data_IF_518377423160
#
_entry.id   IF_518377423160
#
_cell.length_a   1.000
_cell.length_b   1.000
_cell.length_c   1.000
_cell.angle_alpha   90.00
_cell.angle_beta   90.00
_cell.angle_gamma   90.00
#
_symmetry.space_group_name_H-M   'P 1'
#
loop_
_entity.id
_entity.type
_entity.pdbx_description
1 polymer ?
#
# COMPACT_ATOMS: atom_id res chain seq x y z
N UNK A 1 38.22 -30.30 17.49
CA UNK A 1 37.84 -28.39 17.47
C UNK A 1 36.85 -28.29 16.60
N UNK A 2 36.05 -28.38 17.01
CA UNK A 2 34.59 -27.52 17.30
C UNK A 2 34.61 -26.62 16.32
N UNK A 3 33.63 -26.60 15.09
CA UNK A 3 34.04 -25.06 14.22
C UNK A 3 32.84 -24.15 14.75
N UNK A 4 33.44 -23.45 15.13
CA UNK A 4 32.76 -22.20 15.78
C UNK A 4 31.24 -21.18 15.46
N UNK A 5 31.16 -21.52 13.99
CA UNK A 5 30.16 -21.13 13.40
C UNK A 5 28.71 -21.93 13.46
N UNK A 6 28.69 -23.31 14.31
CA UNK A 6 27.75 -23.39 14.21
C UNK A 6 26.29 -23.45 15.30
N UNK A 7 26.46 -22.75 16.61
CA UNK A 7 25.68 -22.18 17.57
C UNK A 7 25.62 -20.45 17.42
N UNK A 8 26.07 -20.02 16.62
CA UNK A 8 25.77 -18.84 15.92
C UNK A 8 24.38 -19.09 15.52
N UNK A 9 24.39 -20.26 14.92
CA UNK A 9 23.18 -20.23 14.00
C UNK A 9 21.55 -20.68 14.51
N UNK A 10 22.42 -21.33 15.29
CA UNK A 10 21.47 -22.07 16.16
C UNK A 10 20.85 -21.11 17.05
N UNK A 11 21.30 -20.32 17.86
CA UNK A 11 20.44 -19.17 18.67
C UNK A 11 19.68 -18.03 17.98
N UNK A 12 19.96 -17.87 16.70
CA UNK A 12 19.08 -17.10 15.87
C UNK A 12 17.83 -17.60 15.13
N UNK A 13 17.78 -19.07 15.25
CA UNK A 13 16.73 -19.93 14.58
C UNK A 13 15.53 -20.36 15.34
N UNK A 14 15.85 -20.01 16.69
CA UNK A 14 14.97 -20.35 18.00
C UNK A 14 13.84 -19.04 18.32
N UNK A 15 14.25 -17.98 18.12
CA UNK A 15 13.35 -16.77 18.29
C UNK A 15 12.55 -16.27 17.16
N UNK A 16 12.96 -16.47 15.97
CA UNK A 16 11.77 -16.83 14.72
C UNK A 16 11.59 -17.67 13.85
N UNK A 17 10.97 -18.32 13.90
CA UNK A 17 10.80 -19.14 13.40
C UNK A 17 9.44 -19.03 12.23
N UNK A 18 9.48 -18.06 11.33
CA UNK A 18 9.13 -18.01 10.47
C UNK A 18 8.33 -19.46 10.10
N UNK A 19 7.46 -19.52 8.84
CA UNK A 19 7.00 -20.86 8.40
C UNK A 19 7.13 -19.66 6.44
N UNK A 20 7.49 -20.74 5.65
CA UNK A 20 6.49 -20.63 4.16
C UNK A 20 5.77 -21.26 3.85
N UNK A 21 4.63 -20.85 3.51
CA UNK A 21 3.98 -20.68 3.06
C UNK A 21 3.42 -20.76 1.64
N UNK A 22 3.08 -22.10 1.02
CA UNK A 22 2.93 -21.78 -1.07
C UNK A 22 1.50 -21.78 -1.26
N UNK A 23 1.04 -20.54 -2.41
CA UNK A 23 -0.06 -20.36 -2.92
C UNK A 23 0.10 -20.57 -4.52
N UNK A 24 -0.87 -21.56 -5.13
CA UNK A 24 -0.84 -21.62 -6.74
C UNK A 24 -2.36 -22.42 -6.60
N UNK A 25 -3.16 -21.58 -7.27
CA UNK A 25 -4.92 -22.31 -7.47
C UNK A 25 -4.27 -22.95 -8.88
N UNK A 26 -3.78 -22.67 -9.92
CA UNK A 26 -3.55 -23.62 -11.19
C UNK A 26 -2.50 -24.94 -10.81
N UNK A 27 -2.01 -25.00 -9.67
CA UNK A 27 -1.05 -26.11 -9.66
C UNK A 27 -2.06 -27.26 -9.49
N UNK A 28 -1.46 -28.72 -10.25
CA UNK A 28 -2.47 -29.56 -10.06
C UNK A 28 -2.33 -30.26 -8.71
N UNK A 29 -1.88 -30.38 -7.85
CA UNK A 29 -1.69 -30.72 -6.17
C UNK A 29 -2.01 -29.49 -5.34
N UNK A 30 -2.53 -28.30 -5.78
CA UNK A 30 -3.10 -27.56 -4.80
C UNK A 30 -4.00 -28.24 -4.38
N UNK A 31 -4.38 -28.06 -3.25
CA UNK A 31 -5.16 -28.31 -2.19
C UNK A 31 -5.79 -27.44 -0.89
N UNK A 32 -7.38 -27.56 -0.60
CA UNK A 32 -7.62 -26.45 0.82
C UNK A 32 -7.51 -27.38 2.00
N UNK A 33 -6.53 -28.17 1.84
CA UNK A 33 -6.90 -29.08 3.52
C UNK A 33 -5.27 -29.55 3.43
N UNK A 34 -4.04 -28.78 2.88
CA UNK A 34 -2.99 -29.33 2.77
C UNK A 34 -2.55 -28.56 3.87
N UNK A 35 -1.00 -28.36 4.52
CA UNK A 35 -0.30 -27.32 5.12
C UNK A 35 0.03 -25.99 4.51
N UNK A 36 0.38 -26.12 3.38
CA UNK A 36 1.02 -25.40 2.14
C UNK A 36 2.41 -25.63 2.45
N UNK A 37 3.02 -25.87 2.89
CA UNK A 37 4.56 -25.79 3.64
C UNK A 37 5.60 -26.59 2.44
N UNK A 38 5.00 -27.32 1.77
CA UNK A 38 5.21 -27.94 0.70
C UNK A 38 5.17 -27.34 -1.01
N UNK A 39 5.79 -27.08 -1.99
CA UNK A 39 5.29 -26.06 -3.28
C UNK A 39 5.05 -27.31 -4.14
N UNK A 40 4.58 -28.61 -3.86
CA UNK A 40 4.34 -29.36 -5.06
C UNK A 40 2.96 -29.81 -4.44
N UNK A 41 2.18 -29.10 -3.40
CA UNK A 41 1.05 -29.23 -2.50
C UNK A 41 0.56 -27.83 -2.09
N UNK A 42 0.50 -26.68 -2.80
CA UNK A 42 0.33 -25.42 -2.57
C UNK A 42 -1.42 -25.44 -2.16
N UNK A 43 -1.38 -24.50 -1.23
CA UNK A 43 -2.57 -24.40 -0.56
C UNK A 43 -3.37 -23.35 -1.75
N UNK A 44 -4.94 -23.02 -1.97
CA UNK A 44 -5.95 -22.62 -3.19
C UNK A 44 -5.75 -21.58 -3.50
N UNK A 45 -5.45 -21.04 -1.76
CA UNK A 45 -6.04 -19.16 -1.80
C UNK A 45 -5.28 -19.15 -0.44
N UNK A 46 -5.12 -17.56 -0.47
CA UNK A 46 -3.59 -16.53 0.51
C UNK A 46 -5.15 -16.91 1.85
N UNK A 47 -6.37 -16.39 1.64
CA UNK A 47 -6.90 -16.56 3.02
C UNK A 47 -6.78 -17.99 3.91
N UNK A 48 -6.51 -19.28 3.15
CA UNK A 48 -6.38 -20.40 3.52
C UNK A 48 -5.10 -20.43 4.53
N UNK A 49 -3.97 -20.05 3.48
CA UNK A 49 -2.54 -19.15 4.00
C UNK A 49 -1.91 -18.77 5.31
N UNK A 50 -3.01 -17.82 5.37
CA UNK A 50 -3.10 -16.84 6.86
C UNK A 50 -3.99 -17.28 8.22
N UNK A 51 -4.94 -18.55 7.52
CA UNK A 51 -5.68 -18.74 8.48
C UNK A 51 -4.53 -20.12 9.02
N UNK A 52 -3.91 -21.07 8.27
CA UNK A 52 -2.78 -21.77 8.38
C UNK A 52 -1.95 -21.43 9.33
N UNK A 53 -1.49 -19.97 8.50
CA UNK A 53 -0.05 -19.73 10.33
C UNK A 53 -0.96 -19.00 11.37
N UNK A 54 -2.47 -18.79 11.08
CA UNK A 54 -3.05 -18.48 12.95
C UNK A 54 -3.25 -20.08 13.32
N UNK A 55 -3.69 -21.09 12.75
CA UNK A 55 -3.99 -22.47 13.31
C UNK A 55 -1.98 -22.71 13.90
N UNK A 56 -1.35 -22.84 13.33
CA UNK A 56 -0.06 -23.16 13.22
C UNK A 56 0.67 -22.37 14.82
N UNK A 57 0.41 -21.41 14.41
CA UNK A 57 1.11 -20.18 15.99
C UNK A 57 0.56 -20.72 17.02
N UNK A 58 -1.10 -20.86 17.24
CA UNK A 58 -1.83 -21.25 18.38
C UNK A 58 -1.77 -22.76 18.40
N UNK A 59 -1.94 -23.87 17.88
CA UNK A 59 -1.58 -24.88 18.18
C UNK A 59 -0.50 -25.54 19.05
N UNK A 60 1.18 -24.47 18.56
CA UNK A 60 2.49 -24.64 18.72
C UNK A 60 2.82 -23.82 19.84
N UNK A 61 2.01 -22.50 20.17
CA UNK A 61 1.84 -21.95 21.29
C UNK A 61 3.21 -20.66 20.94
N UNK A 62 3.31 -20.63 19.57
CA UNK A 62 4.64 -19.79 19.32
C UNK A 62 4.40 -19.02 18.32
N UNK A 63 5.40 -17.38 18.50
CA UNK A 63 5.26 -16.38 17.23
C UNK A 63 5.81 -16.87 16.16
N UNK A 64 4.58 -16.80 14.99
CA UNK A 64 5.35 -17.38 13.56
C UNK A 64 5.80 -16.14 12.77
N UNK A 65 6.14 -14.77 13.75
CA UNK A 65 6.45 -13.78 13.00
C UNK A 65 7.83 -13.82 12.14
N UNK A 66 7.80 -13.49 10.95
CA UNK A 66 8.47 -13.40 9.92
C UNK A 66 8.44 -14.48 9.04
N UNK A 67 7.05 -15.33 9.02
CA UNK A 67 6.77 -16.34 8.02
C UNK A 67 6.16 -15.28 6.68
N UNK A 68 6.03 -16.28 5.94
CA UNK A 68 6.08 -16.22 4.29
C UNK A 68 5.12 -17.23 3.54
N UNK A 69 4.25 -15.81 3.00
CA UNK A 69 2.97 -16.17 1.78
C UNK A 69 3.52 -16.32 0.70
N UNK A 70 4.22 -17.38 -0.29
CA UNK A 70 4.31 -16.79 -1.65
C UNK A 70 3.64 -17.22 -2.13
N UNK A 71 2.98 -16.50 -2.97
CA UNK A 71 1.93 -16.75 -4.57
C UNK A 71 2.86 -16.97 -5.74
N UNK A 72 2.75 -17.92 -6.83
CA UNK A 72 2.58 -18.19 -7.76
C UNK A 72 3.12 -17.59 -8.99
N UNK A 73 3.80 -16.68 -9.83
CA UNK A 73 3.74 -15.75 -10.40
C UNK A 73 2.34 -15.58 -11.51
N UNK A 74 1.90 -17.18 -12.00
CA UNK A 74 0.86 -17.08 -12.88
C UNK A 74 -0.15 -17.01 -12.05
N UNK A 75 -0.73 -17.03 -10.77
CA UNK A 75 -1.43 -17.46 -10.38
C UNK A 75 -2.69 -16.25 -10.47
N UNK A 76 -3.84 -16.09 -10.61
CA UNK A 76 -5.17 -15.38 -10.80
C UNK A 76 -5.99 -15.01 -9.07
N UNK A 77 -5.85 -14.17 -8.54
CA UNK A 77 -6.22 -14.72 -7.27
C UNK A 77 -7.56 -13.44 -7.26
N UNK A 78 -8.94 -14.28 -7.31
CA UNK A 78 -10.54 -13.89 -7.01
C UNK A 78 -10.33 -14.03 -6.09
N UNK A 79 -9.72 -13.28 -4.55
CA UNK A 79 -10.29 -13.14 -3.07
C UNK A 79 -10.41 -11.85 -2.53
N UNK A 80 -11.26 -12.04 -1.29
CA UNK A 80 -11.20 -11.15 -0.58
C UNK A 80 -10.60 -11.43 0.95
N UNK A 81 -9.48 -11.13 0.96
CA UNK A 81 -8.86 -11.62 2.16
C UNK A 81 -8.14 -10.41 3.20
N UNK A 82 -8.92 -11.33 4.05
CA UNK A 82 -8.83 -10.23 5.81
C UNK A 82 -7.11 -11.20 6.93
N UNK A 83 -6.18 -10.50 7.16
CA UNK A 83 -5.28 -10.52 7.84
C UNK A 83 -5.97 -10.12 9.26
N UNK A 84 -6.61 -10.94 9.71
CA UNK A 84 -7.20 -10.59 11.81
C UNK A 84 -6.17 -9.85 12.66
N UNK A 85 -6.29 -9.21 13.27
CA UNK A 85 -5.35 -8.65 15.00
C UNK A 85 -4.98 -10.45 15.56
N UNK A 86 -5.42 -11.29 14.98
CA UNK A 86 -5.14 -12.67 15.75
C UNK A 86 -4.02 -13.11 14.78
N UNK A 87 -3.24 -12.74 13.32
CA UNK A 87 -2.65 -13.46 12.62
C UNK A 87 -1.38 -12.89 13.64
N UNK A 88 -0.26 -13.49 12.95
CA UNK A 88 1.33 -13.70 13.87
C UNK A 88 1.41 -12.12 13.03
N UNK A 89 2.37 -11.18 13.76
CA UNK A 89 2.56 -9.98 13.15
C UNK A 89 3.92 -10.44 12.11
N UNK A 90 4.98 -9.13 11.62
CA UNK A 90 5.97 -8.55 11.01
C UNK A 90 5.75 -10.38 9.81
N UNK A 91 4.59 -10.45 8.95
CA UNK A 91 4.72 -11.73 7.95
C UNK A 91 4.93 -10.69 6.44
N UNK A 92 4.84 -11.76 5.32
CA UNK A 92 4.87 -11.14 4.37
C UNK A 92 4.08 -12.04 3.29
N UNK A 93 2.60 -11.20 2.70
CA UNK A 93 2.83 -11.89 1.45
C UNK A 93 3.59 -11.34 0.40
N UNK A 94 4.25 -12.14 -0.67
CA UNK A 94 4.83 -12.06 -1.73
C UNK A 94 4.33 -12.77 -3.08
N UNK A 95 4.28 -12.12 -4.08
CA UNK A 95 4.20 -12.65 -5.44
C UNK A 95 5.21 -13.54 -5.77
N UNK A 96 5.68 -14.48 -6.62
CA UNK A 96 6.82 -14.43 -6.97
C UNK A 96 7.05 -14.04 -8.64
N UNK A 97 6.85 -13.18 -8.55
CA UNK A 97 7.37 -12.69 -9.88
C UNK A 97 7.72 -10.33 -9.63
N UNK A 98 7.66 -10.02 -11.00
CA UNK A 98 7.80 -8.96 -10.93
C UNK A 98 6.72 -8.00 -11.06
N UNK A 99 6.21 -7.04 -10.81
CA UNK A 99 5.29 -5.87 -11.13
C UNK A 99 4.49 -6.20 -11.99
N UNK A 100 4.98 -6.57 -13.20
CA UNK A 100 4.46 -6.63 -14.51
C UNK A 100 3.56 -8.33 -14.82
N UNK A 101 4.28 -8.93 -13.97
CA UNK A 101 4.28 -10.34 -14.03
C UNK A 101 4.46 -11.31 -12.65
N UNK A 102 3.81 -10.37 -11.96
CA UNK A 102 3.62 -11.24 -10.58
C UNK A 102 2.44 -11.88 -10.78
N UNK A 103 1.93 -12.51 -9.65
CA UNK A 103 0.27 -13.14 -9.67
C UNK A 103 -0.62 -11.73 -9.87
N UNK A 104 -1.80 -11.60 -10.37
CA UNK A 104 -2.93 -11.29 -10.10
C UNK A 104 -3.68 -10.70 -9.27
N UNK A 105 -4.42 -10.51 -8.19
CA UNK A 105 -5.12 -10.17 -7.41
C UNK A 105 -6.00 -9.12 -7.61
N UNK A 106 -7.39 -9.76 -7.99
CA UNK A 106 -9.11 -8.90 -7.78
C UNK A 106 -9.43 -9.48 -6.07
N UNK A 107 -10.56 -8.73 -5.52
CA UNK A 107 -11.16 -8.75 -5.07
C UNK A 107 -12.07 -9.49 -5.64
N UNK A 108 -12.92 -10.74 -4.53
CA UNK A 108 -14.02 -11.15 -4.89
C UNK A 108 -15.39 -10.32 -5.60
N UNK A 109 -15.65 -9.02 -5.10
CA UNK A 109 -16.50 -8.80 -5.11
C UNK A 109 -16.09 -7.19 -5.37
N UNK A 110 -16.97 -6.18 -6.25
CA UNK A 110 -16.84 -4.77 -6.21
C UNK A 110 -16.65 -3.87 -5.25
N UNK A 111 -17.41 -4.09 -4.54
CA UNK A 111 -17.91 -3.81 -3.42
C UNK A 111 -16.74 -4.10 -2.28
N UNK A 112 -16.26 -4.76 -2.14
CA UNK A 112 -14.85 -5.71 -1.50
C UNK A 112 -13.46 -5.40 -1.40
N UNK A 113 -12.74 -5.36 -0.62
CA UNK A 113 -11.42 -4.81 -0.69
C UNK A 113 -10.69 -6.08 -1.02
N UNK A 114 -9.73 -6.09 -1.94
CA UNK A 114 -9.09 -7.76 -1.97
C UNK A 114 -8.29 -7.77 -0.75
N UNK A 115 -7.79 -7.20 -0.24
CA UNK A 115 -7.25 -7.05 1.43
C UNK A 115 -7.22 -6.21 1.97
N UNK A 116 -7.62 -6.74 3.79
CA UNK A 116 -7.82 -5.80 4.30
C UNK A 116 -6.98 -6.46 5.84
N UNK A 117 -5.60 -5.27 5.90
CA UNK A 117 -4.71 -5.64 7.21
C UNK A 117 -5.42 -4.98 8.33
N UNK A 118 -5.43 -6.15 9.19
CA UNK A 118 -5.52 -5.76 10.94
C UNK A 118 -4.45 -6.07 12.01
N UNK A 119 -3.39 -6.39 11.36
CA UNK A 119 -1.90 -6.64 12.23
C UNK A 119 -0.74 -6.28 11.62
N UNK A 120 0.06 -5.36 12.71
CA UNK A 120 1.20 -4.82 12.16
C UNK A 120 2.36 -5.38 11.76
N UNK A 121 2.56 -4.77 10.99
CA UNK A 121 4.28 -4.91 10.61
C UNK A 121 3.99 -6.12 8.78
N UNK A 122 2.97 -6.05 8.42
CA UNK A 122 2.60 -7.09 7.38
C UNK A 122 3.31 -6.48 6.06
N UNK A 123 3.40 -6.74 5.06
CA UNK A 123 4.44 -6.63 4.05
C UNK A 123 4.02 -7.55 2.47
N UNK A 124 3.55 -6.32 1.62
CA UNK A 124 2.99 -7.07 0.94
C UNK A 124 3.56 -6.41 -0.37
N UNK A 125 3.62 -7.30 -1.60
CA UNK A 125 4.70 -7.27 -2.50
C UNK A 125 5.09 -7.96 -3.79
N UNK A 126 4.89 -7.45 -4.88
CA UNK A 126 5.11 -8.19 -6.00
C UNK A 126 3.73 -8.59 -6.64
N UNK A 127 2.86 -8.32 -6.35
CA UNK A 127 1.25 -8.28 -6.93
C UNK A 127 1.11 -7.55 -8.05
N UNK A 128 -0.01 -7.41 -9.20
CA UNK A 128 -0.51 -6.82 -9.85
C UNK A 128 -1.89 -6.57 -9.26
N UNK A 129 -2.39 -6.11 -8.56
CA UNK A 129 -3.51 -5.60 -8.05
C UNK A 129 -4.44 -4.91 -9.17
N UNK A 130 -6.10 -5.58 -9.55
CA UNK A 130 -6.89 -5.20 -10.02
C UNK A 130 -8.07 -4.41 -9.39
N UNK A 131 -7.57 -2.86 -9.18
CA UNK A 131 -8.33 -2.37 -8.06
C UNK A 131 -9.82 -2.39 -8.46
N UNK A 132 -10.77 -2.83 -7.41
CA UNK A 132 -12.54 -2.81 -7.08
C UNK A 132 -12.75 -1.36 -7.53
N UNK A 133 -14.21 -1.80 -8.14
CA UNK A 133 -14.76 0.20 -8.89
C UNK A 133 -15.60 0.53 -7.35
N UNK A 134 -15.44 0.16 -6.65
CA UNK A 134 -16.06 0.62 -4.93
C UNK A 134 -15.52 0.13 -3.53
N UNK A 135 -14.69 -0.34 -3.85
CA UNK A 135 -13.50 -0.56 -2.82
C UNK A 135 -11.80 -0.71 -2.51
N UNK A 136 -11.09 -0.98 -1.69
CA UNK A 136 -9.78 -0.55 -2.34
C UNK A 136 -9.07 -1.90 -2.84
N UNK A 137 -8.18 -2.17 -3.12
CA UNK A 137 -6.87 -2.92 -3.45
C UNK A 137 -6.92 -3.61 -1.98
N UNK A 138 -5.72 -2.31 -1.28
CA UNK A 138 -5.21 -2.82 0.14
C UNK A 138 -6.11 -1.73 1.28
N UNK A 139 -6.55 -2.24 2.06
CA UNK A 139 -7.65 -1.40 3.22
C UNK A 139 -6.29 -2.03 4.68
N UNK A 140 -6.07 -0.86 5.18
CA UNK A 140 -5.17 -0.73 6.18
C UNK A 140 -6.54 -0.04 7.50
N UNK A 141 -6.68 -1.61 8.11
CA UNK A 141 -8.09 -1.40 9.00
C UNK A 141 -7.30 -1.21 10.65
N UNK A 142 -8.53 -0.46 10.96
CA UNK A 142 -7.99 -0.16 12.99
C UNK A 142 -8.41 -1.43 13.51
N UNK A 143 -9.70 -2.00 13.19
CA UNK A 143 -10.26 -2.98 13.73
C UNK A 143 -10.70 -2.95 15.28
N UNK A 144 -11.08 -1.62 15.39
CA UNK A 144 -11.42 -1.08 16.97
C UNK A 144 -10.26 -0.70 17.84
N UNK A 145 -8.92 -0.66 17.72
CA UNK A 145 -7.46 -0.69 17.78
C UNK A 145 -6.49 0.07 16.97
N UNK A 146 -5.88 1.27 17.66
CA UNK A 146 -5.38 2.63 16.61
C UNK A 146 -3.56 1.83 16.45
N UNK A 147 -3.42 0.70 16.45
CA UNK A 147 -2.33 -0.07 16.00
C UNK A 147 -2.14 -1.29 15.05
N UNK A 148 -3.43 -1.10 14.61
CA UNK A 148 -3.85 -2.63 14.06
C UNK A 148 -3.09 -2.65 12.75
N UNK A 149 -2.51 -1.92 12.30
CA UNK A 149 -2.08 -2.14 10.89
C UNK A 149 -0.69 -1.08 11.15
N UNK A 150 0.08 -0.96 11.32
CA UNK A 150 1.03 -0.34 12.13
C UNK A 150 2.23 -1.36 11.27
N UNK A 151 3.07 -0.33 10.60
CA UNK A 151 4.31 -0.27 10.40
C UNK A 151 4.49 -1.48 8.69
N UNK A 152 3.12 -1.12 8.60
CA UNK A 152 2.57 -2.14 7.39
C UNK A 152 3.51 -1.78 6.08
N UNK A 153 3.95 -2.69 5.05
CA UNK A 153 4.51 -2.17 4.07
C UNK A 153 4.33 -2.60 2.62
N UNK A 154 4.00 -1.64 1.90
CA UNK A 154 3.38 -1.48 0.68
C UNK A 154 4.76 -1.75 -0.34
N UNK A 155 4.78 -2.47 -1.04
CA UNK A 155 6.29 -2.35 -1.70
C UNK A 155 6.61 -3.49 -2.84
N UNK A 156 6.82 -2.39 -3.98
CA UNK A 156 7.06 -3.18 -5.42
C UNK A 156 5.52 -3.90 -5.83
N UNK A 157 4.31 -3.31 -5.95
CA UNK A 157 3.59 -3.87 -6.71
C UNK A 157 2.98 -2.88 -7.18
N UNK A 158 1.98 -3.54 -8.50
CA UNK A 158 1.02 -2.66 -9.78
C UNK A 158 -0.45 -2.69 -9.06
N UNK A 159 -1.33 -1.36 -8.80
CA UNK A 159 -2.33 -1.26 -8.62
C UNK A 159 -2.73 -0.70 -10.21
N UNK A 160 -3.67 -1.33 -10.55
CA UNK A 160 -4.24 -1.13 -12.13
C UNK A 160 -5.59 -1.19 -12.04
N UNK A 161 -6.03 0.31 -12.13
CA UNK A 161 -7.49 0.47 -12.19
C UNK A 161 -8.76 0.39 -12.74
N UNK A 162 -7.55 0.06 -14.40
CA UNK A 162 -8.48 -0.38 -15.43
C UNK A 162 -9.72 0.72 -15.78
N UNK A 163 -9.05 2.21 -15.88
CA UNK A 163 -10.55 3.16 -15.66
C UNK A 163 -11.93 2.92 -15.03
N UNK A 164 -11.85 2.33 -13.98
CA UNK A 164 -13.10 1.60 -13.19
C UNK A 164 -12.58 1.55 -11.80
N UNK A 165 -11.16 1.58 -11.33
CA UNK A 165 -10.97 1.32 -9.91
C UNK A 165 -10.42 2.71 -8.97
N UNK A 166 -11.40 2.55 -7.67
CA UNK A 166 -11.43 3.53 -7.02
C UNK A 166 -10.33 4.00 -5.71
N UNK A 167 -9.83 2.73 -5.09
CA UNK A 167 -8.57 3.35 -4.24
C UNK A 167 -7.54 1.85 -4.69
N UNK A 168 -6.58 2.21 -5.05
CA UNK A 168 -5.31 1.63 -4.67
C UNK A 168 -4.88 1.38 -3.29
N UNK A 169 -4.26 2.09 -2.31
CA UNK A 169 -4.57 2.00 -0.64
C UNK A 169 -5.48 2.82 0.08
N UNK A 170 -6.43 2.31 0.90
CA UNK A 170 -6.97 3.08 1.95
C UNK A 170 -6.99 2.46 3.10
N UNK A 171 -6.72 3.78 3.86
CA UNK A 171 -6.18 4.11 5.07
C UNK A 171 -7.81 4.45 5.65
N UNK A 172 -8.32 3.22 6.96
CA UNK A 172 -9.37 3.06 7.33
C UNK A 172 -9.23 3.40 9.28
N UNK A 173 -8.16 4.31 9.18
CA UNK A 173 -7.77 4.69 10.78
C UNK A 173 -7.15 4.32 11.64
N UNK A 174 -5.90 4.75 11.90
CA UNK A 174 -5.32 3.86 13.14
C UNK A 174 -3.66 3.71 12.61
N UNK A 175 -3.22 3.31 11.37
CA UNK A 175 -1.90 2.98 11.02
C UNK A 175 -0.90 3.85 11.12
N UNK A 176 0.17 3.93 11.57
CA UNK A 176 1.01 4.69 12.25
C UNK A 176 2.34 3.80 11.44
N UNK A 177 3.31 4.33 10.88
CA UNK A 177 4.42 4.18 10.40
C UNK A 177 4.32 3.05 9.13
N UNK A 178 3.54 3.30 8.46
CA UNK A 178 3.51 2.72 7.08
C UNK A 178 4.58 2.93 6.08
N UNK A 179 4.82 1.77 5.32
CA UNK A 179 5.79 2.22 3.96
C UNK A 179 5.19 1.79 3.48
N UNK A 180 5.21 3.21 1.74
CA UNK A 180 4.79 2.29 0.83
C UNK A 180 5.60 3.36 -0.49
N UNK A 181 6.21 2.06 -1.04
CA UNK A 181 7.60 2.01 -2.02
C UNK A 181 7.61 1.32 -3.25
N UNK A 182 8.11 1.93 -3.97
CA UNK A 182 8.08 1.53 -5.76
C UNK A 182 7.54 0.83 -5.76
N UNK A 183 5.82 1.52 -5.64
CA UNK A 183 4.83 0.81 -6.57
C UNK A 183 4.00 1.33 -7.76
N UNK A 184 3.31 1.50 -8.25
CA UNK A 184 2.73 1.60 -9.82
C UNK A 184 1.29 2.01 -9.54
N UNK A 185 0.86 2.83 -9.62
CA UNK A 185 -0.68 3.26 -9.50
C UNK A 185 -0.98 3.64 -10.52
N UNK A 186 -2.13 3.28 -10.93
CA UNK A 186 -2.29 3.64 -12.69
C UNK A 186 -4.03 3.53 -13.06
N UNK A 187 -4.15 4.11 -13.73
CA UNK A 187 -5.99 4.39 -14.61
C UNK A 187 -6.62 4.06 -13.34
N UNK A 188 -6.68 4.68 -11.86
CA UNK A 188 -7.53 5.01 -10.91
C UNK A 188 -8.51 6.05 -11.54
N UNK A 189 -9.63 5.70 -12.22
CA UNK A 189 -10.65 7.05 -12.22
C UNK A 189 -12.00 6.29 -12.60
N UNK A 190 -12.86 6.83 -11.47
CA UNK A 190 -14.21 5.65 -11.54
C UNK A 190 -15.26 6.67 -11.56
N UNK A 191 -16.02 6.72 -13.25
CA UNK A 191 -16.60 7.99 -13.17
C UNK A 191 -17.78 7.78 -12.08
N UNK A 192 -17.84 9.02 -11.92
CA UNK A 192 -19.07 10.03 -10.94
C UNK A 192 -18.94 9.26 -9.29
N UNK A 193 -17.45 9.17 -8.93
CA UNK A 193 -16.83 8.70 -7.73
C UNK A 193 -15.34 9.41 -7.87
N UNK A 194 -15.06 9.87 -6.48
CA UNK A 194 -13.68 10.15 -6.21
C UNK A 194 -13.02 8.64 -6.26
N UNK A 195 -11.91 8.66 -6.70
CA UNK A 195 -10.92 8.01 -7.14
C UNK A 195 -9.27 8.65 -6.66
N UNK A 196 -8.32 7.51 -5.62
CA UNK A 196 -7.39 8.14 -5.70
C UNK A 196 -6.12 6.66 -5.47
N UNK A 197 -5.41 7.01 -5.54
CA UNK A 197 -4.46 6.09 -5.10
C UNK A 197 -4.05 5.39 -4.14
N UNK A 198 -3.99 6.75 -3.26
CA UNK A 198 -3.64 6.38 -2.09
C UNK A 198 -4.90 7.25 -0.78
N UNK A 199 -5.83 7.08 -0.50
CA UNK A 199 -6.89 7.39 0.10
C UNK A 199 -6.96 7.71 1.63
N UNK A 200 -7.13 8.92 2.78
CA UNK A 200 -7.14 8.42 3.44
C UNK A 200 -8.51 9.26 3.99
N UNK A 201 -9.07 7.91 4.53
CA UNK A 201 -10.84 8.03 4.94
C UNK A 201 -11.04 8.74 6.57
N UNK A 202 -11.87 9.96 6.40
CA UNK A 202 -11.89 10.75 7.76
C UNK A 202 -13.40 9.64 8.34
N UNK A 203 -12.42 9.00 8.94
CA UNK A 203 -13.30 7.63 10.01
C UNK A 203 -13.13 8.25 11.30
N UNK A 204 -12.77 9.25 11.84
CA UNK A 204 -13.00 9.71 13.64
C UNK A 204 -11.46 9.30 14.26
N UNK A 205 -10.98 8.79 13.88
CA UNK A 205 -9.57 7.85 14.06
C UNK A 205 -8.32 8.81 14.04
N UNK A 206 -7.58 8.55 14.45
CA UNK A 206 -6.02 9.46 14.32
C UNK A 206 -5.48 9.61 13.16
N UNK A 207 -4.64 10.71 12.79
CA UNK A 207 -3.94 11.29 11.61
C UNK A 207 -3.09 10.13 11.61
N UNK A 208 -2.92 9.58 9.85
CA UNK A 208 -1.75 9.15 9.59
C UNK A 208 -0.53 9.43 9.91
N UNK A 209 0.41 8.94 11.02
CA UNK A 209 1.50 9.34 11.18
C UNK A 209 2.65 8.32 10.79
N UNK A 210 3.82 9.56 10.88
CA UNK A 210 5.38 9.00 10.42
C UNK A 210 5.30 7.85 9.18
N UNK A 211 4.21 8.17 7.87
CA UNK A 211 4.29 7.54 6.94
C UNK A 211 5.36 7.78 6.20
N UNK A 212 6.03 6.96 5.42
CA UNK A 212 7.11 7.22 3.97
C UNK A 212 6.40 6.63 2.87
N UNK A 213 6.03 7.66 2.12
CA UNK A 213 5.77 7.46 0.57
C UNK A 213 6.44 7.64 -0.22
N UNK A 214 7.84 6.49 -0.96
CA UNK A 214 8.62 6.95 -1.68
C UNK A 214 8.81 5.95 -3.01
N UNK A 215 9.16 6.60 -4.24
CA UNK A 215 9.68 6.18 -5.03
C UNK A 215 8.70 5.40 -5.83
N UNK A 216 7.54 5.81 -5.50
CA UNK A 216 6.32 5.23 -6.67
C UNK A 216 6.14 6.19 -7.60
N UNK A 217 5.61 5.78 -8.34
CA UNK A 217 4.87 6.22 -10.21
C UNK A 217 3.36 5.99 -9.82
N UNK A 218 2.77 7.39 -10.08
CA UNK A 218 1.51 7.54 -10.45
C UNK A 218 1.16 7.97 -11.40
N UNK A 219 0.40 7.30 -12.35
CA UNK A 219 -0.03 8.04 -13.84
C UNK A 219 -1.73 7.89 -14.10
N UNK A 220 -2.04 8.31 -14.83
CA UNK A 220 -3.14 8.30 -15.35
C UNK A 220 -4.31 8.13 -14.00
N UNK A 221 -4.33 8.78 -12.94
CA UNK A 221 -5.19 8.59 -11.97
C UNK A 221 -6.45 9.91 -11.69
N UNK A 222 -7.17 9.70 -10.90
CA UNK A 222 -8.34 11.02 -11.31
C UNK A 222 -7.53 11.79 -9.67
N UNK A 223 -7.15 10.83 -8.70
CA UNK A 223 -6.72 11.47 -7.98
C UNK A 223 -5.82 10.92 -7.18
N UNK A 224 -4.26 11.29 -6.72
CA UNK A 224 -3.11 9.87 -6.58
C UNK A 224 -2.86 10.36 -5.00
N UNK A 225 -2.86 11.08 -4.02
CA UNK A 225 -2.52 10.89 -2.84
C UNK A 225 -3.47 12.03 -2.28
N UNK A 226 -4.28 11.75 -1.26
CA UNK A 226 -5.21 12.88 -0.56
C UNK A 226 -6.22 12.56 0.46
N UNK A 227 -7.36 13.03 0.52
CA UNK A 227 -8.27 13.06 1.07
C UNK A 227 -9.56 14.30 0.87
N UNK A 228 -10.76 13.85 0.34
CA UNK A 228 -11.94 14.83 0.31
C UNK A 228 -12.17 15.73 1.35
N UNK A 229 -11.97 15.51 2.61
CA UNK A 229 -12.48 15.68 4.12
C UNK A 229 -11.54 16.31 4.89
N UNK A 230 -11.69 17.95 4.82
CA UNK A 230 -10.59 19.01 5.87
C UNK A 230 -10.67 18.69 7.21
N UNK A 231 -10.14 17.29 7.99
CA UNK A 231 -10.43 16.72 9.25
C UNK A 231 -8.79 16.13 9.43
N UNK A 232 -8.28 15.68 8.50
CA UNK A 232 -7.45 14.18 8.43
C UNK A 232 -6.01 14.71 7.71
N UNK A 233 -4.97 14.69 7.77
CA UNK A 233 -4.35 14.80 7.00
C UNK A 233 -3.16 13.67 7.29
N UNK A 234 -2.21 13.38 6.61
CA UNK A 234 -0.53 13.16 7.18
C UNK A 234 -0.14 13.94 7.94
N UNK A 235 0.45 13.39 8.94
CA UNK A 235 1.28 14.11 9.45
C UNK A 235 2.89 13.74 10.09
N UNK A 236 3.77 14.49 10.44
CA UNK A 236 5.11 13.78 10.18
C UNK A 236 5.52 12.59 9.18
N UNK A 237 5.03 13.24 8.14
CA UNK A 237 4.95 12.50 7.08
C UNK A 237 5.95 12.01 5.76
N UNK A 238 6.94 11.69 5.30
CA UNK A 238 8.36 11.93 3.88
C UNK A 238 7.38 11.37 2.37
N UNK A 239 7.36 12.04 2.11
CA UNK A 239 6.94 11.76 0.52
C UNK A 239 8.59 12.75 -0.58
N UNK A 240 8.59 11.16 -1.11
CA UNK A 240 9.77 11.47 -1.56
C UNK A 240 10.60 10.54 -2.73
N UNK A 241 10.88 11.20 -3.62
CA UNK A 241 11.15 10.44 -5.09
C UNK A 241 10.45 9.93 -6.14
N UNK A 242 8.96 10.56 -5.55
CA UNK A 242 8.08 10.04 -6.44
C UNK A 242 7.81 10.92 -7.69
N UNK A 243 7.07 9.75 -8.85
CA UNK A 243 6.98 10.42 -9.98
C UNK A 243 5.47 10.47 -9.86
N UNK A 244 5.05 11.88 -10.33
CA UNK A 244 3.11 12.10 -10.99
C UNK A 244 3.23 12.85 -11.78
N UNK A 245 2.58 11.79 -12.81
CA UNK A 245 2.45 12.04 -14.33
C UNK A 245 0.93 12.25 -14.60
N UNK A 246 1.01 12.92 -15.76
CA UNK A 246 -1.09 12.96 -16.00
C UNK A 246 -1.60 11.76 -15.69
N UNK A 247 -2.80 12.67 -15.32
CA UNK A 247 -4.15 11.77 -15.09
C UNK A 247 -4.91 11.98 -16.13
N UNK A 248 -6.29 11.52 -16.75
CA UNK A 248 -7.29 11.34 -17.70
C UNK A 248 -7.10 13.53 -17.09
N UNK A 249 -7.27 13.63 -18.41
CA UNK A 249 -8.42 15.23 -18.06
C UNK A 249 -9.35 15.36 -17.11
N UNK A 250 -8.57 15.84 -15.75
CA UNK A 250 -9.56 15.83 -14.64
C UNK A 250 -9.38 17.22 -14.27
N UNK A 251 -10.01 17.98 -14.90
CA UNK A 251 -9.89 19.60 -14.00
C UNK A 251 -9.88 19.91 -12.66
N UNK A 252 -10.41 18.58 -12.16
CA UNK A 252 -10.38 18.31 -10.52
C UNK A 252 -9.56 17.54 -9.72
N UNK A 253 -8.53 16.78 -10.13
CA UNK A 253 -7.96 16.27 -9.91
C UNK A 253 -6.46 16.76 -9.23
N UNK A 254 -6.23 16.34 -8.03
CA UNK A 254 -4.55 17.06 -7.11
C UNK A 254 -3.81 15.63 -7.08
N UNK A 255 -2.46 16.24 -7.56
CA UNK A 255 -1.43 15.16 -7.06
C UNK A 255 -1.38 14.51 -5.85
N UNK A 256 -0.70 15.59 -4.79
CA UNK A 256 -1.04 15.52 -3.60
C UNK A 256 -1.78 16.45 -2.64
N UNK A 257 -2.70 16.28 -1.90
CA UNK A 257 -3.57 16.80 -1.21
C UNK A 257 -3.36 16.69 0.26
N UNK A 258 -2.53 17.25 0.78
CA UNK A 258 -2.12 17.43 2.24
C UNK A 258 -3.14 18.42 3.22
N UNK A 259 -3.85 18.96 2.76
CA UNK A 259 -4.74 20.07 3.16
C UNK A 259 -5.80 19.49 4.58
N UNK A 260 -6.20 18.27 4.71
CA UNK A 260 -6.46 18.19 5.76
C UNK A 260 -6.00 18.40 7.14
N UNK A 261 -6.81 19.26 8.09
CA UNK A 261 -6.28 18.82 9.71
C UNK A 261 -4.94 19.98 9.65
N UNK A 262 -4.81 20.32 10.96
CA UNK A 262 -4.27 21.22 11.74
C UNK A 262 -2.49 21.17 12.07
N UNK A 263 -2.05 19.77 11.20
CA UNK A 263 -1.24 19.02 11.58
C UNK A 263 -0.17 18.48 10.70
N UNK A 264 0.48 19.42 9.92
CA UNK A 264 1.47 19.05 8.88
C UNK A 264 3.36 19.38 8.92
N UNK A 265 3.65 18.64 9.67
CA UNK A 265 5.36 18.72 9.88
C UNK A 265 5.58 17.57 9.22
N UNK A 266 4.69 17.63 7.49
CA UNK A 266 5.23 16.42 6.54
C UNK A 266 6.71 17.17 5.36
N UNK A 267 7.50 16.31 4.93
CA UNK A 267 8.63 16.30 4.16
C UNK A 267 8.40 16.35 3.05
N UNK A 268 8.28 17.25 2.11
CA UNK A 268 8.16 16.61 0.78
C UNK A 268 8.89 16.92 -0.37
N UNK A 269 9.97 15.69 -0.83
CA UNK A 269 11.23 16.18 -0.92
C UNK A 269 11.77 15.64 -2.65
N UNK A 270 12.19 16.05 -3.96
CA UNK A 270 13.02 15.48 -4.69
C UNK A 270 11.57 15.04 -5.43
N UNK A 271 10.16 15.04 -5.79
CA UNK A 271 9.09 14.88 -6.44
C UNK A 271 9.41 14.88 -7.70
N UNK A 272 8.86 14.47 -8.58
CA UNK A 272 8.48 15.42 -9.82
C UNK A 272 7.10 15.29 -10.49
N UNK A 273 6.47 16.35 -10.23
CA UNK A 273 5.26 16.81 -10.77
C UNK A 273 5.31 16.99 -12.43
N UNK A 274 4.36 16.40 -13.24
CA UNK A 274 4.14 16.15 -14.32
C UNK A 274 2.78 15.89 -14.97
N UNK A 275 2.66 16.41 -16.02
CA UNK A 275 1.18 16.16 -16.91
C UNK A 275 -0.05 17.92 -16.88
N UNK A 276 -0.81 17.92 -17.29
CA UNK A 276 -1.58 18.78 -17.42
C UNK A 276 -2.76 18.56 -16.28
N UNK A 277 -2.76 18.93 -15.05
CA UNK A 277 -3.27 19.51 -13.93
C UNK A 277 -3.75 20.95 -13.95
N UNK A 278 -4.10 21.68 -14.93
CA UNK A 278 -3.37 22.77 -14.65
C UNK A 278 -4.70 23.51 -14.32
N UNK A 279 -5.93 23.34 -14.73
CA UNK A 279 -7.24 23.59 -14.85
C UNK A 279 -8.14 23.92 -13.67
N UNK A 280 -7.76 23.33 -12.51
CA UNK A 280 -8.65 23.84 -11.07
C UNK A 280 -7.96 22.84 -10.12
N UNK A 281 -7.37 22.24 -10.14
CA UNK A 281 -6.87 21.10 -9.15
C UNK A 281 -4.79 21.80 -8.22
N UNK A 282 -4.27 21.90 -9.87
CA UNK A 282 -2.99 21.71 -9.42
C UNK A 282 -2.42 20.86 -8.79
N UNK A 283 -1.24 20.87 -8.69
CA UNK A 283 -0.05 19.75 -8.41
C UNK A 283 0.01 19.01 -7.03
N UNK A 284 -0.34 20.09 -5.64
CA UNK A 284 -0.92 19.80 -4.45
C UNK A 284 -1.79 20.96 -3.53
N UNK A 285 -2.27 20.44 -2.95
CA UNK A 285 -2.70 21.19 -1.80
C UNK A 285 -2.60 21.05 -0.85
N UNK A 286 -1.89 22.32 -0.01
CA UNK A 286 -2.27 21.94 1.92
C UNK A 286 -2.55 22.59 2.83
N UNK A 287 -2.57 22.47 3.69
CA UNK A 287 -2.98 22.82 4.84
C UNK A 287 -1.74 24.01 5.41
N UNK A 288 -2.03 25.15 6.49
CA UNK A 288 -1.20 26.79 7.21
C UNK A 288 -0.16 25.90 7.74
N UNK A 289 -0.06 24.75 7.53
CA UNK A 289 1.69 24.39 8.06
C UNK A 289 2.36 23.06 7.42
N UNK A 290 2.60 23.17 6.03
CA UNK A 290 3.30 22.49 5.14
C UNK A 290 4.16 21.55 5.04
N UNK A 291 5.29 21.79 5.95
CA UNK A 291 6.60 21.09 6.32
C UNK A 291 7.52 21.75 5.98
N UNK A 292 8.39 20.76 5.27
CA UNK A 292 9.25 20.92 4.25
C UNK A 292 8.84 20.71 2.79
N UNK A 293 9.57 21.56 2.06
CA UNK A 293 9.61 21.17 0.66
C UNK A 293 10.62 21.60 -0.16
N UNK A 294 11.25 20.59 -0.43
CA UNK A 294 13.11 20.57 -1.27
C UNK A 294 13.26 19.67 -2.46
N UNK A 295 13.61 20.41 -3.12
CA UNK A 295 13.78 19.72 -4.46
C UNK A 295 12.74 19.26 -5.68
N UNK A 296 11.71 19.41 -5.00
CA UNK A 296 10.51 19.43 -6.30
C UNK A 296 10.76 19.72 -7.31
N UNK A 297 10.37 19.57 -8.45
CA UNK A 297 10.58 19.89 -10.04
C UNK A 297 8.84 19.70 -10.50
N UNK A 298 8.92 20.53 -11.26
CA UNK A 298 7.25 20.77 -12.15
C UNK A 298 7.83 20.33 -13.43
N UNK A 299 7.01 20.05 -14.07
CA UNK A 299 7.19 19.89 -15.70
C UNK A 299 6.68 21.13 -16.33
N UNK A 300 5.64 21.89 -16.02
CA UNK A 300 4.17 23.01 -16.62
C UNK A 300 5.00 24.08 -16.24
N UNK A 301 5.85 24.86 -16.76
CA UNK A 301 6.09 26.23 -16.10
C UNK A 301 5.00 27.17 -16.73
N UNK A 302 3.59 27.19 -17.40
CA UNK A 302 2.96 27.45 -17.53
C UNK A 302 1.32 28.14 -16.58
N UNK A 303 1.53 27.09 -15.33
CA UNK A 303 0.98 27.02 -14.40
C UNK A 303 1.18 27.53 -13.31
N UNK A 304 0.06 28.90 -12.80
CA UNK A 304 0.25 29.43 -11.62
C UNK A 304 0.54 28.66 -10.22
N UNK A 305 0.18 27.92 -10.21
CA UNK A 305 0.01 26.82 -8.89
C UNK A 305 1.92 26.36 -8.79
N UNK A 306 2.73 26.13 -9.85
CA UNK A 306 4.17 25.92 -9.92
C UNK A 306 4.51 27.12 -9.23
N UNK A 307 5.15 26.97 -8.08
CA UNK A 307 5.53 28.22 -7.68
C UNK A 307 6.91 28.63 -8.57
N UNK A 308 7.11 29.78 -8.85
CA UNK A 308 8.36 30.16 -9.34
C UNK A 308 9.03 29.37 -10.49
N UNK A 309 7.78 29.49 -11.24
CA UNK A 309 8.55 29.08 -12.88
C UNK A 309 8.12 28.05 -12.94
N UNK A 310 8.26 27.14 -12.24
CA UNK A 310 7.73 25.40 -12.79
C UNK A 310 8.83 24.97 -12.88
N UNK A 311 10.11 25.13 -12.20
CA UNK A 311 11.29 24.03 -12.10
C UNK A 311 11.32 23.62 -10.93
N UNK A 312 10.65 24.27 -9.88
CA UNK A 312 10.80 23.95 -8.56
C UNK A 312 9.52 24.93 -8.20
N UNK A 313 8.52 23.11 -7.38
CA UNK A 313 7.71 23.90 -6.25
C UNK A 313 8.06 24.09 -5.18
N UNK A 314 8.14 25.57 -4.86
CA UNK A 314 8.04 26.35 -3.84
C UNK A 314 7.21 25.71 -2.68
N UNK A 315 8.04 25.86 -1.35
CA UNK A 315 7.11 25.54 -0.37
C UNK A 315 5.72 27.01 -0.58
N UNK A 316 4.26 26.20 -0.75
CA UNK A 316 2.79 27.27 -0.79
C UNK A 316 2.78 28.05 0.23
N UNK A 317 2.48 29.30 0.18
CA UNK A 317 2.00 30.15 1.06
C UNK A 317 0.79 29.65 1.72
N UNK A 318 0.42 29.65 2.67
CA UNK A 318 -1.07 29.45 3.31
C UNK A 318 -2.10 30.40 2.90
#
# INVERSE_FOLDING_TARGET
MGVPGSDVQRGLRWESCGIVLYVDNNHPGATVVGDGTNPEYPLTTIQEAVNTLIAHATAMAISLEGSVIVVAAEATIAETVIIPATAPANCVIMGSGNQEWGPTWTSAAAAANALTIRRPGWTVTGFRFIVPSAAAAICLDHDGATTASDRTRIVGNDFDGLWAGRYGVYYNGGPDQVFVSGNRFHELNNAGQASFAIYIANTGWANPYLWAIEGNYFFENDNNIGQPADDRSFNVSLFKDNVFTQGVLNPTAIQLDLRGGSRGENTVMSNFFGGDYSNTGGYYAHAVNPGSWVGNIAEDLAEPEVADNGFTVAVPSP
#
